data_IF_307384991939
#
_entry.id   IF_307384991939
#
_cell.length_a   1.000
_cell.length_b   1.000
_cell.length_c   1.000
_cell.angle_alpha   90.00
_cell.angle_beta   90.00
_cell.angle_gamma   90.00
#
_symmetry.space_group_name_H-M   'P 1'
#
loop_
_entity.id
_entity.type
_entity.pdbx_description
1 polymer ?
#
# COMPACT_ATOMS: atom_id res chain seq x y z
N UNK A 1 -30.22 18.50 -51.39
CA UNK A 1 -30.70 18.02 -53.01
C UNK A 1 -29.39 17.24 -53.16
N UNK A 2 -29.23 16.42 -53.82
CA UNK A 2 -28.59 15.06 -54.39
C UNK A 2 -27.84 15.74 -56.05
N UNK A 3 -26.47 15.12 -55.65
CA UNK A 3 -26.09 14.79 -56.78
C UNK A 3 -25.03 13.73 -57.02
N UNK A 4 -24.73 12.50 -56.89
CA UNK A 4 -23.40 11.31 -57.38
C UNK A 4 -22.50 11.41 -58.64
N UNK A 5 -21.43 10.77 -58.86
CA UNK A 5 -20.91 10.25 -59.83
C UNK A 5 -19.63 9.79 -59.48
N UNK A 6 -19.09 8.97 -59.42
CA UNK A 6 -18.53 7.73 -59.68
C UNK A 6 -17.14 8.14 -60.86
N UNK A 7 -16.03 7.35 -60.27
CA UNK A 7 -15.32 6.39 -61.79
C UNK A 7 -14.57 5.13 -60.38
N UNK A 8 -14.95 4.05 -61.19
CA UNK A 8 -14.16 3.15 -62.53
C UNK A 8 -13.23 2.61 -61.92
N UNK A 9 -13.33 1.44 -62.02
CA UNK A 9 -12.05 0.47 -61.55
C UNK A 9 -11.23 -0.60 -62.82
N UNK A 10 -9.98 -0.67 -63.05
CA UNK A 10 -9.25 -1.16 -64.05
C UNK A 10 -8.47 -2.28 -62.55
N UNK A 11 -7.68 -3.27 -63.06
CA UNK A 11 -8.19 -4.37 -63.87
C UNK A 11 -7.17 -5.55 -63.59
N UNK A 12 -7.99 -7.05 -63.92
CA UNK A 12 -6.57 -8.10 -63.91
C UNK A 12 -5.81 -8.21 -62.97
N UNK A 13 -6.48 -9.67 -62.28
CA UNK A 13 -6.50 -11.46 -62.65
C UNK A 13 -4.78 -12.06 -62.77
N UNK A 14 -4.85 -13.00 -62.43
CA UNK A 14 -4.04 -13.84 -62.75
C UNK A 14 -4.52 -15.15 -60.94
N UNK A 15 -4.51 -16.40 -61.33
CA UNK A 15 -5.40 -17.87 -60.72
C UNK A 15 -4.15 -18.51 -59.86
N UNK A 16 -4.49 -19.22 -58.80
CA UNK A 16 -4.19 -20.85 -58.49
C UNK A 16 -5.18 -20.84 -57.39
N UNK A 17 -5.48 -22.02 -57.45
CA UNK A 17 -6.16 -23.11 -57.04
C UNK A 17 -5.99 -23.39 -54.59
N UNK A 18 -7.09 -23.67 -54.26
CA UNK A 18 -7.77 -24.27 -53.27
C UNK A 18 -6.20 -24.66 -52.46
N UNK A 19 -6.09 -24.17 -51.43
CA UNK A 19 -6.40 -25.07 -49.79
C UNK A 19 -6.91 -24.46 -49.13
N UNK A 20 -8.08 -25.21 -48.55
CA UNK A 20 -8.82 -25.34 -47.41
C UNK A 20 -7.84 -25.62 -46.25
N UNK A 21 -7.19 -24.11 -45.18
CA UNK A 21 -7.11 -24.49 -43.72
C UNK A 21 -8.52 -23.42 -42.97
N UNK A 22 -8.62 -24.31 -42.49
CA UNK A 22 -9.42 -23.37 -41.54
C UNK A 22 -8.76 -22.95 -39.99
N UNK A 23 -8.20 -22.25 -39.94
CA UNK A 23 -7.57 -21.36 -38.89
C UNK A 23 -8.78 -20.95 -37.75
N UNK A 24 -9.55 -21.93 -37.15
CA UNK A 24 -10.22 -21.49 -36.09
C UNK A 24 -8.93 -20.74 -34.91
N UNK A 25 -9.18 -19.42 -34.51
CA UNK A 25 -8.44 -18.58 -33.73
C UNK A 25 -8.49 -19.84 -32.25
N UNK A 26 -7.80 -20.83 -32.04
CA UNK A 26 -7.31 -21.56 -31.15
C UNK A 26 -7.23 -20.75 -29.78
N UNK A 27 -8.27 -19.90 -29.18
CA UNK A 27 -8.06 -19.29 -27.63
C UNK A 27 -6.94 -20.65 -27.04
N UNK A 28 -5.65 -19.98 -26.27
CA UNK A 28 -5.03 -20.97 -25.73
C UNK A 28 -5.80 -20.75 -24.55
N UNK A 29 -6.93 -21.53 -24.20
CA UNK A 29 -7.12 -21.55 -22.81
C UNK A 29 -6.43 -22.63 -21.56
N UNK A 30 -5.40 -21.62 -20.75
CA UNK A 30 -4.62 -22.11 -19.61
C UNK A 30 -5.50 -22.67 -18.51
N UNK A 31 -5.16 -24.13 -18.63
CA UNK A 31 -5.64 -25.08 -18.01
C UNK A 31 -5.90 -24.52 -16.41
N UNK A 32 -7.12 -24.96 -15.96
CA UNK A 32 -7.55 -24.26 -14.90
C UNK A 32 -6.19 -24.62 -13.35
N UNK A 33 -5.73 -25.73 -13.64
CA UNK A 33 -4.61 -25.97 -12.76
C UNK A 33 -3.66 -25.50 -12.70
N UNK A 34 -3.22 -24.53 -13.50
CA UNK A 34 -2.03 -23.41 -13.38
C UNK A 34 -2.43 -22.09 -13.42
N UNK A 35 -3.86 -22.00 -12.84
CA UNK A 35 -3.43 -20.26 -12.23
C UNK A 35 -3.58 -20.08 -10.67
N UNK A 36 -2.61 -19.35 -10.85
CA UNK A 36 -1.97 -19.11 -9.56
C UNK A 36 -3.34 -18.91 -8.54
N UNK A 37 -3.44 -19.15 -7.40
CA UNK A 37 -4.92 -18.97 -6.16
C UNK A 37 -5.06 -18.17 -6.12
N UNK A 38 -3.90 -16.58 -5.92
CA UNK A 38 -4.27 -15.63 -5.92
C UNK A 38 -3.24 -14.67 -7.08
N UNK A 39 -4.29 -13.74 -7.46
CA UNK A 39 -3.99 -12.72 -8.28
C UNK A 39 -3.31 -11.20 -8.17
N UNK A 40 -2.55 -10.78 -8.19
CA UNK A 40 -1.55 -9.86 -8.10
C UNK A 40 -2.52 -8.60 -8.09
N UNK A 41 -2.82 -7.36 -7.55
CA UNK A 41 -3.02 -6.63 -7.08
C UNK A 41 -2.52 -5.25 -8.98
N UNK A 42 -3.23 -4.87 -9.42
CA UNK A 42 -3.36 -3.99 -10.69
C UNK A 42 -2.62 -2.94 -10.02
N UNK A 43 -1.58 -2.84 -10.40
CA UNK A 43 -0.81 -1.40 -9.25
C UNK A 43 -1.11 -0.08 -10.12
N UNK A 44 -1.30 -0.22 -11.63
CA UNK A 44 -1.73 1.02 -12.26
C UNK A 44 -3.70 1.33 -11.59
N UNK A 45 -4.38 0.44 -11.38
CA UNK A 45 -5.50 0.54 -10.98
C UNK A 45 -5.27 1.36 -9.27
N UNK A 46 -4.18 0.82 -8.37
CA UNK A 46 -4.52 1.38 -7.23
C UNK A 46 -3.97 2.63 -7.52
N UNK A 47 -3.33 3.30 -8.62
CA UNK A 47 -2.59 4.43 -8.89
C UNK A 47 -3.86 5.62 -9.36
N UNK A 48 -5.17 4.94 -9.50
CA UNK A 48 -6.06 5.64 -10.43
C UNK A 48 -5.77 5.51 -12.26
N UNK A 49 -4.99 4.92 -12.55
CA UNK A 49 -4.49 4.90 -14.26
C UNK A 49 -5.06 3.83 -14.65
N UNK A 50 -5.68 2.76 -14.28
CA UNK A 50 -5.87 1.42 -15.04
C UNK A 50 -7.34 1.88 -15.79
N UNK A 51 -6.45 1.76 -17.76
CA UNK A 51 -6.94 1.69 -18.92
C UNK A 51 -7.64 0.48 -19.11
N UNK A 52 -7.00 -0.75 -18.59
CA UNK A 52 -7.48 -2.16 -19.30
C UNK A 52 -8.48 -2.74 -18.58
N UNK A 53 -9.00 -2.09 -17.56
CA UNK A 53 -10.80 -2.69 -17.29
C UNK A 53 -11.56 -3.56 -17.87
N UNK A 54 -11.65 -3.49 -18.95
CA UNK A 54 -12.30 -4.25 -20.24
C UNK A 54 -12.05 -5.33 -20.87
N UNK A 55 -10.23 -5.12 -20.40
CA UNK A 55 -9.65 -5.96 -21.14
C UNK A 55 -9.70 -7.49 -20.39
N UNK A 56 -9.97 -8.65 -21.15
CA UNK A 56 -10.50 -10.14 -20.39
C UNK A 56 -9.46 -10.79 -20.08
N UNK A 57 -7.77 -10.45 -21.30
CA UNK A 57 -6.84 -11.10 -20.41
C UNK A 57 -6.33 -10.12 -18.85
N UNK A 58 -6.04 -9.24 -18.89
CA UNK A 58 -5.93 -8.14 -18.04
C UNK A 58 -7.12 -8.68 -16.77
N UNK A 59 -7.86 -8.73 -17.05
CA UNK A 59 -8.74 -9.22 -15.37
C UNK A 59 -9.12 -10.63 -15.17
N UNK A 60 -7.98 -11.30 -16.05
CA UNK A 60 -7.73 -12.86 -15.77
C UNK A 60 -6.62 -12.58 -14.79
N UNK A 61 -5.32 -11.80 -15.06
CA UNK A 61 -4.29 -11.93 -14.68
C UNK A 61 -3.75 -11.00 -13.32
N UNK A 62 -4.96 -9.63 -13.43
CA UNK A 62 -5.14 -8.81 -11.92
C UNK A 62 -6.00 -8.58 -11.25
N UNK A 63 -6.11 -8.72 -9.83
CA UNK A 63 -7.24 -8.11 -9.15
C UNK A 63 -7.32 -6.21 -9.40
N UNK A 64 -8.47 -5.88 -8.91
CA UNK A 64 -9.14 -4.26 -8.96
C UNK A 64 -9.83 -4.34 -7.86
N UNK A 65 -9.58 -5.40 -7.06
CA UNK A 65 -10.20 -4.94 -5.56
C UNK A 65 -9.20 -5.56 -4.32
N UNK A 66 -9.09 -4.49 -3.49
CA UNK A 66 -7.89 -4.15 -2.37
C UNK A 66 -8.58 -4.87 -1.08
N UNK A 67 -9.83 -5.41 -1.41
CA UNK A 67 -10.80 -6.08 -0.44
C UNK A 67 -9.57 -7.43 0.50
N UNK A 68 -9.59 -7.25 1.53
CA UNK A 68 -8.73 -8.53 2.70
C UNK A 68 -10.01 -9.38 2.66
N UNK A 69 -10.09 -10.34 2.28
CA UNK A 69 -10.67 -11.37 2.55
C UNK A 69 -10.91 -11.36 3.94
N UNK A 70 -11.86 -11.19 4.70
CA UNK A 70 -12.26 -11.76 6.42
C UNK A 70 -12.10 -13.24 6.16
N UNK A 71 -11.14 -14.04 6.74
CA UNK A 71 -11.00 -15.38 7.21
C UNK A 71 -12.23 -16.03 7.61
N UNK A 72 -13.02 -16.90 7.06
CA UNK A 72 -14.45 -17.11 7.45
C UNK A 72 -14.44 -17.45 9.45
N UNK A 73 -13.51 -17.60 9.69
CA UNK A 73 -13.32 -17.85 11.28
C UNK A 73 -13.42 -16.55 11.92
N UNK A 74 -13.06 -14.93 11.51
CA UNK A 74 -12.70 -13.57 11.55
C UNK A 74 -14.72 -13.69 12.34
N UNK A 75 -15.26 -13.75 11.13
CA UNK A 75 -16.32 -13.22 10.69
C UNK A 75 -17.45 -13.84 11.85
N UNK A 76 -17.23 -14.65 12.43
CA UNK A 76 -17.98 -15.30 13.79
C UNK A 76 -17.39 -15.22 14.91
N UNK A 77 -16.32 -14.25 15.41
CA UNK A 77 -15.80 -13.89 16.60
C UNK A 77 -17.00 -13.56 17.25
N UNK A 78 -16.85 -14.54 18.78
CA UNK A 78 -18.14 -13.99 19.83
C UNK A 78 -16.94 -12.97 20.57
N UNK A 79 -15.28 -12.96 20.47
CA UNK A 79 -14.54 -12.17 21.41
C UNK A 79 -14.44 -11.00 20.99
N UNK A 80 -15.09 -10.23 19.75
CA UNK A 80 -14.96 -8.95 19.38
C UNK A 80 -15.06 -7.77 20.42
N UNK A 81 -14.61 -7.08 20.82
CA UNK A 81 -15.24 -6.54 21.53
C UNK A 81 -14.97 -4.61 21.03
N UNK A 82 -15.97 -4.40 21.67
CA UNK A 82 -16.45 -2.11 21.05
C UNK A 82 -14.86 -2.11 21.08
N UNK A 83 -14.73 -1.06 20.11
CA UNK A 83 -13.33 -0.17 20.03
C UNK A 83 -13.79 1.37 20.24
N UNK A 84 -12.90 1.80 21.64
CA UNK A 84 -13.10 3.69 20.94
C UNK A 84 -12.51 4.22 20.03
N UNK A 85 -11.80 3.44 19.18
CA UNK A 85 -11.39 4.24 17.88
C UNK A 85 -12.50 3.41 16.77
N UNK A 86 -13.42 4.02 15.99
CA UNK A 86 -14.27 3.72 14.89
C UNK A 86 -13.45 3.37 13.29
N UNK A 87 -12.55 3.84 13.12
CA UNK A 87 -11.35 3.23 12.09
C UNK A 87 -10.14 3.46 12.72
N UNK A 88 -9.14 1.78 11.86
CA UNK A 88 -7.70 1.91 11.67
C UNK A 88 -7.20 2.03 10.49
N UNK A 89 -6.19 3.40 10.16
CA UNK A 89 -5.38 3.54 8.78
C UNK A 89 -4.29 2.92 9.04
N UNK A 90 -4.54 1.37 8.25
CA UNK A 90 -3.01 0.34 7.99
C UNK A 90 -2.51 1.40 7.23
N UNK A 91 -0.63 1.57 7.80
CA UNK A 91 0.14 2.20 6.83
C UNK A 91 1.50 1.49 6.94
N UNK A 92 2.08 1.50 6.08
CA UNK A 92 3.37 0.87 5.69
C UNK A 92 4.00 1.55 4.71
N UNK A 93 5.23 2.06 5.33
CA UNK A 93 5.90 3.13 3.88
C UNK A 93 7.27 2.02 3.39
N UNK A 94 7.23 2.20 2.75
CA UNK A 94 8.53 2.13 1.23
C UNK A 94 9.37 3.54 0.91
N UNK A 95 10.93 2.65 1.29
CA UNK A 95 12.15 3.66 0.83
C UNK A 95 12.94 4.38 2.08
N UNK A 96 14.00 3.88 2.11
CA UNK A 96 14.52 4.04 3.09
C UNK A 96 15.46 5.54 3.48
N UNK A 97 15.68 6.17 2.31
CA UNK A 97 16.12 7.34 2.17
C UNK A 97 15.35 8.63 1.69
N UNK A 98 14.01 8.63 1.11
CA UNK A 98 13.35 9.25 0.46
C UNK A 98 12.27 8.39 0.54
N UNK A 99 11.10 8.42 1.20
CA UNK A 99 9.95 7.86 0.89
C UNK A 99 9.46 7.47 -0.84
N UNK A 100 8.85 6.41 -1.15
CA UNK A 100 8.74 6.09 -2.54
C UNK A 100 7.21 5.16 -2.77
N UNK A 101 6.88 4.87 -1.62
CA UNK A 101 5.57 4.62 -1.42
C UNK A 101 4.85 4.78 -0.31
N UNK A 102 3.36 5.49 -0.51
CA UNK A 102 2.77 5.80 0.55
C UNK A 102 1.37 4.54 0.11
N UNK A 103 0.81 3.40 0.97
CA UNK A 103 -0.02 3.20 0.89
C UNK A 103 -1.55 3.20 2.37
N UNK A 104 -2.05 3.61 2.43
CA UNK A 104 -2.64 3.26 3.62
C UNK A 104 -4.25 2.27 3.13
N UNK A 105 -4.56 1.58 4.15
CA UNK A 105 -6.08 0.72 4.14
C UNK A 105 -6.96 1.12 5.17
N UNK A 106 -8.02 1.15 5.43
CA UNK A 106 -9.42 1.73 6.52
C UNK A 106 -9.56 0.27 6.46
N UNK A 107 -9.66 0.30 7.87
CA UNK A 107 -10.89 -0.58 8.49
C UNK A 107 -11.71 0.31 9.39
N UNK A 108 -12.62 -0.67 9.19
CA UNK A 108 -13.69 -0.40 10.06
C UNK A 108 -14.17 -1.07 11.54
N UNK A 109 -13.83 -0.69 12.71
CA UNK A 109 -13.20 -1.53 13.83
C UNK A 109 -15.00 -2.32 14.14
N UNK A 110 -15.83 -2.36 13.55
CA UNK A 110 -17.06 -2.74 14.28
C UNK A 110 -17.37 -3.94 12.83
N UNK A 111 -17.01 -4.27 11.73
CA UNK A 111 -17.19 -5.19 10.97
C UNK A 111 -16.00 -5.76 10.54
N UNK A 112 -14.57 -5.23 10.96
CA UNK A 112 -13.44 -5.71 10.48
C UNK A 112 -13.37 -5.81 9.18
N UNK A 113 -14.28 -4.98 8.54
CA UNK A 113 -14.32 -5.15 6.58
C UNK A 113 -12.83 -3.80 6.24
N UNK A 114 -12.46 -4.06 5.45
CA UNK A 114 -11.67 -2.75 4.53
C UNK A 114 -12.61 -2.25 3.84
N UNK A 115 -13.23 -0.92 4.47
CA UNK A 115 -13.35 0.02 3.81
C UNK A 115 -13.44 0.42 2.56
N UNK A 116 -12.09 1.27 2.79
CA UNK A 116 -11.28 1.86 1.47
C UNK A 116 -9.88 1.62 1.63
N UNK A 117 -8.91 1.80 0.09
CA UNK A 117 -7.73 1.93 0.80
C UNK A 117 -6.95 3.12 -0.19
N UNK A 118 -5.92 3.93 0.19
CA UNK A 118 -5.44 4.66 -0.88
C UNK A 118 -3.61 4.18 -1.07
N UNK A 119 -3.45 4.77 -2.09
CA UNK A 119 -2.13 3.87 -2.84
C UNK A 119 -1.59 5.01 -3.77
N UNK A 120 -0.09 5.75 -3.38
CA UNK A 120 0.54 6.04 -4.48
C UNK A 120 2.05 5.94 -3.81
N UNK A 121 2.78 5.99 -5.47
CA UNK A 121 4.16 5.81 -5.57
C UNK A 121 4.78 7.28 -5.20
N UNK A 122 5.77 7.46 -4.87
CA UNK A 122 6.26 8.74 -4.43
C UNK A 122 8.01 9.15 -5.13
N UNK A 123 7.89 9.96 -5.70
CA UNK A 123 8.85 10.36 -6.21
C UNK A 123 9.84 11.12 -5.57
N UNK A 124 11.40 10.92 -5.39
CA UNK A 124 11.98 11.46 -4.40
C UNK A 124 12.61 12.87 -4.93
N UNK A 125 12.95 13.78 -4.59
CA UNK A 125 13.10 15.17 -4.83
C UNK A 125 14.88 15.79 -4.76
N UNK A 126 14.80 15.02 -3.08
CA UNK A 126 16.46 15.17 -2.96
C UNK A 126 17.79 14.09 -3.68
N UNK A 127 17.58 13.06 -4.12
CA UNK A 127 18.12 12.02 -4.80
C UNK A 127 18.37 12.47 -6.02
N UNK A 128 19.56 12.43 -6.70
CA UNK A 128 19.76 12.83 -7.97
C UNK A 128 18.75 11.61 -8.73
N UNK A 129 18.59 11.95 -10.39
CA UNK A 129 18.02 10.56 -10.89
C UNK A 129 19.26 9.63 -11.23
N UNK A 130 20.25 10.09 -11.14
CA UNK A 130 21.06 8.71 -11.37
C UNK A 130 20.95 7.55 -10.10
N UNK A 131 20.33 8.57 -9.25
CA UNK A 131 20.59 7.39 -7.90
C UNK A 131 19.01 7.21 -7.64
N UNK A 132 18.18 7.96 -8.31
CA UNK A 132 16.96 7.18 -8.00
C UNK A 132 16.67 6.02 -9.02
N UNK A 133 16.96 5.98 -10.16
CA UNK A 133 16.84 5.37 -10.96
C UNK A 133 17.74 3.42 -10.69
N UNK A 134 18.71 3.84 -10.03
CA UNK A 134 19.73 2.45 -9.23
C UNK A 134 18.51 2.15 -8.24
N UNK A 135 17.86 3.09 -7.51
CA UNK A 135 17.62 2.54 -6.35
C UNK A 135 15.98 1.68 -6.92
N UNK A 136 15.55 2.27 -7.68
CA UNK A 136 13.87 2.23 -8.28
C UNK A 136 14.48 0.81 -8.82
N UNK A 137 15.05 0.53 -9.51
CA UNK A 137 15.76 -0.40 -10.27
C UNK A 137 15.88 -1.96 -9.58
N UNK A 138 16.98 -1.51 -8.78
CA UNK A 138 17.56 -2.89 -7.34
C UNK A 138 16.51 -2.81 -6.40
N UNK A 139 15.34 -2.08 -6.64
CA UNK A 139 13.92 -2.03 -5.58
C UNK A 139 12.78 -2.86 -5.94
N UNK A 140 12.24 -2.12 -6.94
CA UNK A 140 10.74 -2.53 -7.69
C UNK A 140 11.14 -3.42 -9.01
N UNK A 141 12.12 -3.09 -9.79
CA UNK A 141 13.01 -4.04 -11.26
C UNK A 141 12.91 -5.21 -10.72
N UNK A 142 13.42 -5.64 -9.79
CA UNK A 142 13.15 -7.23 -9.31
C UNK A 142 11.93 -8.31 -8.99
N UNK A 143 11.12 -7.20 -9.50
CA UNK A 143 9.51 -8.00 -8.86
C UNK A 143 8.64 -7.11 -10.52
N UNK A 144 9.34 -6.36 -11.07
CA UNK A 144 8.72 -6.12 -12.21
C UNK A 144 7.55 -5.07 -11.98
N UNK A 145 7.96 -4.07 -10.73
CA UNK A 145 7.08 -3.19 -10.61
C UNK A 145 7.58 -1.58 -11.23
N UNK A 146 8.89 -1.71 -11.58
CA UNK A 146 9.90 -0.19 -11.71
C UNK A 146 9.14 0.84 -12.67
N UNK A 147 8.31 -0.05 -13.63
CA UNK A 147 7.91 0.92 -15.07
C UNK A 147 6.39 1.70 -14.39
N UNK A 148 5.77 0.73 -13.00
CA UNK A 148 4.38 1.48 -12.75
C UNK A 148 4.87 2.23 -11.89
N UNK A 149 5.81 2.54 -11.18
CA UNK A 149 6.62 3.43 -9.98
C UNK A 149 6.78 4.58 -11.27
N UNK A 150 7.89 4.20 -12.66
CA UNK A 150 8.02 5.71 -13.24
C UNK A 150 6.97 6.37 -13.73
N UNK A 151 5.45 5.75 -14.20
CA UNK A 151 4.73 5.85 -15.43
C UNK A 151 3.60 6.77 -14.15
N UNK A 152 3.73 6.71 -12.69
CA UNK A 152 3.30 6.54 -12.01
C UNK A 152 3.30 7.61 -10.93
N UNK A 153 4.66 7.99 -10.18
CA UNK A 153 5.27 8.44 -9.04
C UNK A 153 4.87 9.57 -9.09
N UNK A 154 4.45 10.48 -8.11
CA UNK A 154 4.36 11.90 -8.13
C UNK A 154 5.20 12.17 -6.71
N UNK A 155 5.42 13.64 -6.31
CA UNK A 155 6.07 14.43 -5.49
C UNK A 155 5.63 14.24 -4.12
N UNK A 156 6.11 13.84 -3.36
CA UNK A 156 5.64 13.66 -1.12
C UNK A 156 4.46 14.70 -1.02
N UNK A 157 4.96 16.12 -1.94
CA UNK A 157 3.63 17.22 -1.56
C UNK A 157 2.37 16.75 -2.22
N UNK A 158 2.25 15.96 -3.01
CA UNK A 158 1.10 16.00 -3.86
C UNK A 158 0.34 14.92 -3.31
N UNK A 159 1.21 13.91 -3.07
CA UNK A 159 0.47 12.90 -2.01
C UNK A 159 -0.09 12.69 -1.01
N UNK A 160 0.74 13.86 -0.28
CA UNK A 160 0.11 14.35 1.31
C UNK A 160 -1.59 14.87 0.79
N UNK A 161 -1.84 15.52 -0.76
CA UNK A 161 -3.00 16.89 -1.12
C UNK A 161 -3.65 15.60 -1.45
N UNK A 162 -3.66 14.59 -1.86
CA UNK A 162 -4.46 13.94 -2.16
C UNK A 162 -5.26 12.52 -1.32
N UNK A 163 -3.89 12.21 -0.81
CA UNK A 163 -4.18 11.84 1.10
C UNK A 163 -5.34 12.71 2.07
N UNK A 164 -4.82 13.93 1.99
CA UNK A 164 -5.88 14.73 2.89
C UNK A 164 -7.47 14.62 2.18
N UNK A 165 -7.45 14.83 1.21
CA UNK A 165 -8.64 15.00 0.00
C UNK A 165 -9.42 13.69 0.69
N UNK A 166 -8.65 12.23 0.27
CA UNK A 166 -9.46 11.02 0.29
C UNK A 166 -9.47 11.11 2.03
N UNK A 167 -8.90 11.03 2.99
CA UNK A 167 -9.52 11.16 4.21
C UNK A 167 -10.41 11.97 4.97
N UNK A 168 -10.67 13.49 3.76
CA UNK A 168 -11.90 14.14 4.45
C UNK A 168 -12.82 13.55 3.60
N UNK A 169 -12.95 12.80 2.30
CA UNK A 169 -13.88 12.15 1.85
C UNK A 169 -14.27 11.18 2.51
N UNK A 170 -13.90 10.60 3.53
CA UNK A 170 -13.97 9.96 4.30
C UNK A 170 -14.52 10.22 5.90
N UNK A 171 -14.84 11.98 6.15
CA UNK A 171 -15.39 11.96 7.16
C UNK A 171 -14.42 12.07 8.40
N UNK A 172 -12.43 11.46 7.77
CA UNK A 172 -11.87 11.05 9.44
C UNK A 172 -10.83 12.11 9.37
N UNK A 173 -11.50 13.73 8.97
CA UNK A 173 -10.64 14.35 9.28
C UNK A 173 -10.75 15.80 8.20
N UNK A 174 -10.54 17.22 9.18
CA UNK A 174 -10.77 18.28 8.84
C UNK A 174 -9.56 19.03 9.24
N UNK A 175 -9.31 20.16 8.03
CA UNK A 175 -8.09 21.05 8.83
C UNK A 175 -8.57 21.78 9.71
N UNK A 176 -9.72 22.94 9.59
CA UNK A 176 -10.41 23.86 10.23
C UNK A 176 -10.44 23.11 11.93
N UNK A 177 -10.92 21.71 11.97
CA UNK A 177 -11.13 21.02 13.62
C UNK A 177 -10.15 20.64 14.21
N UNK A 178 -8.82 21.50 14.29
CA UNK A 178 -7.43 21.52 14.87
C UNK A 178 -6.69 20.21 14.47
N UNK A 179 -7.07 19.73 12.96
CA UNK A 179 -6.15 18.72 12.38
C UNK A 179 -5.72 17.12 12.87
N UNK A 180 -5.99 16.76 14.35
CA UNK A 180 -6.16 15.33 14.52
C UNK A 180 -7.35 15.11 13.62
N UNK A 181 -7.18 13.27 13.32
CA UNK A 181 -7.87 12.24 12.96
C UNK A 181 -9.09 12.36 14.29
N UNK A 182 -10.47 12.42 13.07
CA UNK A 182 -11.87 12.30 14.19
C UNK A 182 -11.92 10.62 14.21
N UNK A 183 -12.33 9.86 15.68
CA UNK A 183 -12.78 8.74 15.74
C UNK A 183 -11.66 7.54 15.09
N UNK A 184 -10.70 7.84 14.30
CA UNK A 184 -9.58 7.42 13.73
C UNK A 184 -8.23 7.05 13.76
N UNK A 185 -7.38 5.98 14.25
CA UNK A 185 -6.28 5.99 14.26
C UNK A 185 -5.21 5.42 13.32
N UNK A 186 -3.86 5.90 13.15
CA UNK A 186 -3.21 5.19 12.15
C UNK A 186 -2.08 3.78 12.70
N UNK A 187 -2.48 2.96 12.01
CA UNK A 187 -1.99 1.75 13.18
C UNK A 187 -0.76 1.15 12.22
N UNK A 188 0.20 1.05 12.46
CA UNK A 188 2.20 0.87 11.88
C UNK A 188 2.45 -0.19 12.47
N UNK A 189 3.27 -0.80 11.54
CA UNK A 189 4.34 -2.17 11.95
C UNK A 189 5.48 -1.71 12.72
N UNK A 190 4.91 -1.08 13.69
CA UNK A 190 6.66 -0.39 14.19
C UNK A 190 6.46 1.21 14.30
N UNK A 191 7.61 1.65 14.97
CA UNK A 191 7.50 3.16 15.15
C UNK A 191 8.21 3.58 13.81
N UNK A 192 9.00 2.99 13.14
CA UNK A 192 9.81 3.73 12.15
C UNK A 192 8.77 4.90 11.13
N UNK A 193 7.53 4.53 10.69
CA UNK A 193 7.36 4.86 9.53
C UNK A 193 6.54 6.32 10.00
N UNK A 194 6.01 6.13 10.76
CA UNK A 194 5.04 7.44 11.38
C UNK A 194 6.32 8.84 12.53
N UNK A 195 6.71 7.80 13.62
CA UNK A 195 8.03 8.40 14.26
C UNK A 195 9.31 8.82 13.18
N UNK A 196 9.69 8.37 12.24
CA UNK A 196 11.22 8.82 11.98
C UNK A 196 10.76 9.09 10.65
N UNK A 197 10.24 8.49 9.38
CA UNK A 197 9.84 9.01 8.50
C UNK A 197 9.49 10.06 7.55
N UNK A 198 8.10 10.22 8.02
CA UNK A 198 7.33 11.38 7.75
C UNK A 198 7.89 11.97 8.33
N UNK A 199 8.44 12.68 9.48
CA UNK A 199 9.49 14.01 10.27
C UNK A 199 10.69 13.92 8.81
N UNK A 200 11.53 13.26 8.69
CA UNK A 200 12.40 13.55 8.05
C UNK A 200 12.02 13.80 6.18
N UNK A 201 10.59 13.28 5.73
CA UNK A 201 10.43 13.13 4.37
C UNK A 201 9.80 14.84 4.45
N UNK A 202 9.18 15.15 5.51
CA UNK A 202 8.96 16.32 6.06
C UNK A 202 9.62 17.69 5.41
N UNK A 203 10.98 17.28 6.24
CA UNK A 203 12.17 18.31 6.38
C UNK A 203 13.00 17.98 4.93
N UNK A 204 12.73 17.34 4.21
CA UNK A 204 13.08 17.43 2.75
C UNK A 204 12.36 18.16 1.96
N UNK A 205 10.63 17.76 2.18
CA UNK A 205 9.99 18.54 1.31
C UNK A 205 10.09 19.90 1.83
N UNK A 206 10.38 20.24 2.40
CA UNK A 206 10.42 22.11 3.44
C UNK A 206 9.00 22.26 3.95
N UNK A 207 8.13 21.15 4.37
CA UNK A 207 7.16 20.94 4.75
C UNK A 207 6.78 20.65 6.67
N UNK A 208 6.12 21.42 6.78
CA UNK A 208 5.16 21.02 8.58
C UNK A 208 4.70 19.63 8.50
N UNK A 209 4.87 18.95 9.28
CA UNK A 209 4.51 17.64 10.03
C UNK A 209 2.72 17.48 9.97
N UNK A 210 2.27 17.31 8.92
CA UNK A 210 1.28 17.08 9.01
C UNK A 210 -0.45 16.80 10.69
N UNK A 211 -1.19 17.30 11.28
CA UNK A 211 -1.18 16.87 12.73
C UNK A 211 -1.93 15.91 13.24
N UNK A 212 -2.31 14.63 12.25
CA UNK A 212 -2.84 13.62 12.44
C UNK A 212 -1.51 12.48 11.88
N UNK A 213 -0.41 12.59 12.08
CA UNK A 213 0.93 11.93 12.53
C UNK A 213 1.28 12.02 13.95
N UNK A 214 0.26 12.78 14.50
CA UNK A 214 0.78 13.17 15.75
C UNK A 214 0.72 12.16 17.00
N UNK A 215 -0.22 11.40 16.26
CA UNK A 215 -0.44 9.80 18.19
C UNK A 215 -0.75 9.00 16.70
N UNK A 216 0.02 7.03 16.92
CA UNK A 216 -0.25 6.30 16.35
C UNK A 216 -0.61 5.23 17.84
N UNK A 217 -0.85 3.97 16.75
CA UNK A 217 -0.72 2.39 17.13
C UNK A 217 0.16 1.92 16.84
N UNK A 218 1.86 1.81 17.37
CA UNK A 218 2.35 0.81 17.33
C UNK A 218 1.83 -0.97 17.77
N UNK A 219 1.74 -1.57 16.19
CA UNK A 219 0.84 -2.67 16.47
C UNK A 219 1.71 -3.74 17.17
N UNK A 220 2.93 -3.81 16.92
CA UNK A 220 3.98 -4.07 17.99
C UNK A 220 4.06 -4.26 19.42
N UNK A 221 3.96 -3.13 19.83
CA UNK A 221 3.62 -3.05 21.38
C UNK A 221 1.98 -3.64 21.46
N UNK A 222 1.25 -3.43 21.01
CA UNK A 222 -0.20 -4.15 21.00
C UNK A 222 -0.16 -5.83 21.11
N UNK A 223 0.52 -6.30 20.20
CA UNK A 223 0.74 -7.41 19.87
C UNK A 223 1.90 -8.35 20.90
N UNK A 224 3.12 -7.71 21.53
CA UNK A 224 3.96 -8.00 22.65
C UNK A 224 2.75 -8.30 24.01
N UNK A 225 1.72 -6.98 24.11
CA UNK A 225 0.96 -7.45 25.34
C UNK A 225 -0.03 -8.10 25.50
N UNK A 226 -0.56 -8.43 24.07
CA UNK A 226 -1.97 -9.28 24.18
C UNK A 226 -1.74 -10.97 24.10
N UNK A 227 -0.87 -11.28 23.11
CA UNK A 227 0.16 -12.87 22.44
C UNK A 227 1.13 -12.77 23.93
N UNK A 228 1.76 -12.42 24.41
CA UNK A 228 3.00 -12.40 25.05
C UNK A 228 3.91 -12.83 24.66
N UNK A 229 3.90 -12.27 23.32
CA UNK A 229 5.13 -12.91 22.45
C UNK A 229 5.77 -11.38 21.50
N UNK A 230 6.99 -11.44 21.66
CA UNK A 230 8.27 -10.22 20.26
C UNK A 230 7.45 -10.82 19.14
N UNK A 231 7.34 -10.09 18.05
CA UNK A 231 7.09 -9.78 17.13
C UNK A 231 8.40 -9.36 16.27
N UNK A 232 9.25 -9.26 15.95
CA UNK A 232 10.33 -8.21 14.74
C UNK A 232 9.57 -7.44 14.10
N UNK A 233 9.06 -7.83 13.35
CA UNK A 233 7.99 -7.43 12.43
C UNK A 233 6.91 -7.93 11.57
N UNK A 234 5.74 -7.69 10.54
CA UNK A 234 4.96 -8.12 10.34
C UNK A 234 5.05 -9.85 10.18
N UNK A 235 6.41 -10.37 8.89
CA UNK A 235 6.32 -11.60 9.10
C UNK A 235 5.86 -12.42 10.46
N UNK A 236 6.99 -11.88 10.94
CA UNK A 236 6.53 -12.35 12.66
C UNK A 236 5.81 -12.76 13.18
N UNK A 237 4.88 -12.18 13.12
CA UNK A 237 3.63 -12.12 13.50
C UNK A 237 2.44 -13.37 12.60
N UNK A 238 2.69 -12.40 11.37
CA UNK A 238 2.16 -13.20 10.34
C UNK A 238 2.71 -15.25 10.51
N UNK A 239 4.02 -15.24 10.79
CA UNK A 239 4.16 -16.96 10.99
C UNK A 239 3.39 -17.12 12.50
N UNK A 240 3.45 -16.20 13.52
CA UNK A 240 2.86 -16.78 14.82
C UNK A 240 1.51 -16.73 14.68
N UNK A 241 0.73 -16.64 13.87
CA UNK A 241 -0.70 -16.30 13.74
C UNK A 241 -1.42 -16.97 12.63
N UNK A 242 -0.21 -17.94 12.34
CA UNK A 242 -0.69 -18.89 10.87
C UNK A 242 -0.68 -18.09 9.85
N UNK A 243 -1.24 -17.38 9.64
CA UNK A 243 -1.64 -16.21 8.29
C UNK A 243 -0.42 -15.92 7.15
N UNK A 244 -0.96 -16.83 6.35
CA UNK A 244 0.24 -16.90 5.10
C UNK A 244 0.03 -15.70 4.60
N UNK A 245 1.98 -15.18 4.09
CA UNK A 245 1.90 -13.58 3.51
C UNK A 245 1.33 -13.89 1.72
N UNK A 246 0.67 -12.70 1.80
CA UNK A 246 0.14 -12.30 0.40
C UNK A 246 0.70 -11.44 -0.38
N UNK A 247 1.11 -11.64 -1.49
CA UNK A 247 1.83 -11.09 -2.14
C UNK A 247 3.57 -10.21 -2.04
N UNK A 248 3.68 -9.52 -2.32
CA UNK A 248 5.62 -9.45 -2.41
C UNK A 248 5.52 -8.63 -1.45
N UNK A 249 6.40 -9.38 -0.20
CA UNK A 249 7.32 -8.24 0.77
C UNK A 249 7.87 -7.11 0.10
N UNK A 250 7.67 -6.15 1.04
CA UNK A 250 8.92 -4.79 0.24
C UNK A 250 8.25 -4.42 -0.74
N UNK A 251 6.72 -4.57 -1.09
CA UNK A 251 6.28 -3.63 -1.68
C UNK A 251 4.72 -3.47 -0.72
N UNK A 252 4.81 -1.88 -0.76
CA UNK A 252 4.14 -1.68 0.47
C UNK A 252 2.93 -1.44 0.73
N UNK A 253 2.10 -1.65 -0.67
CA UNK A 253 0.42 -1.81 -0.60
C UNK A 253 -0.04 -3.66 -0.12
N UNK A 254 1.08 -4.04 -0.64
CA UNK A 254 1.14 -5.65 0.19
C UNK A 254 1.29 -5.62 0.99
N UNK A 255 2.41 -5.44 1.98
CA UNK A 255 2.68 -5.66 3.60
C UNK A 255 1.61 -4.90 4.17
N UNK A 256 1.02 -3.98 3.89
CA UNK A 256 -0.35 -2.67 4.22
C UNK A 256 -1.63 -3.89 4.32
N UNK A 257 -1.64 -4.94 3.51
CA UNK A 257 -3.08 -5.67 3.24
C UNK A 257 -2.55 -6.72 4.63
N UNK A 258 -1.46 -6.83 4.51
CA UNK A 258 -0.79 -8.30 5.01
C UNK A 258 -0.65 -7.78 6.70
N UNK A 259 -0.56 -6.06 6.68
CA UNK A 259 -0.64 -5.74 8.12
C UNK A 259 -2.22 -5.32 8.63
N UNK A 260 -3.00 -5.23 7.92
CA UNK A 260 -4.26 -5.04 7.88
C UNK A 260 -4.60 -6.40 8.50
N UNK A 261 -4.58 -7.50 7.80
CA UNK A 261 -4.96 -9.05 8.03
C UNK A 261 -4.72 -9.44 9.45
N UNK A 262 -3.66 -8.96 9.81
CA UNK A 262 -2.90 -9.36 11.34
C UNK A 262 -3.93 -7.92 12.34
N UNK A 263 -4.17 -7.62 11.92
CA UNK A 263 -5.18 -5.99 13.12
C UNK A 263 -6.42 -6.67 12.97
N UNK A 264 -6.93 -7.48 11.58
CA UNK A 264 -8.56 -7.80 11.72
C UNK A 264 -7.93 -9.40 12.58
N UNK A 265 -7.36 -9.94 12.15
CA UNK A 265 -7.16 -11.17 13.31
C UNK A 265 -7.25 -10.59 14.86
N UNK A 266 -6.33 -9.56 15.41
CA UNK A 266 -6.01 -9.26 16.36
C UNK A 266 -7.36 -8.61 16.94
N UNK A 267 -7.95 -8.19 16.07
CA UNK A 267 -9.95 -7.66 16.60
C UNK A 267 -10.17 -8.51 16.94
N UNK A 268 -10.42 -9.52 16.18
CA UNK A 268 -11.35 -11.22 16.33
C UNK A 268 -11.03 -11.73 17.50
N UNK A 269 -9.61 -11.90 17.79
CA UNK A 269 -9.20 -12.67 18.98
C UNK A 269 -9.39 -11.22 20.54
N UNK A 270 -10.03 -10.62 20.15
CA UNK A 270 -10.72 -9.92 21.36
C UNK A 270 -9.57 -8.47 22.24
N UNK A 271 -8.79 -8.14 20.81
CA UNK A 271 -7.17 -7.15 21.30
C UNK A 271 -8.33 -5.59 21.61
N UNK A 272 -7.68 -4.47 22.05
CA UNK A 272 -8.30 -3.43 22.51
C UNK A 272 -7.07 -2.47 21.65
N UNK A 273 -6.98 -1.92 20.33
CA UNK A 273 -6.09 -1.40 19.48
C UNK A 273 -6.68 0.38 20.43
N UNK A 274 -5.29 0.55 20.88
CA UNK A 274 -5.35 1.65 21.68
C UNK A 274 -4.25 2.46 20.96
N UNK A 275 -4.46 3.87 20.93
CA UNK A 275 -2.65 4.77 21.12
C UNK A 275 -2.02 4.57 21.57
N UNK A 276 -0.25 3.88 21.10
CA UNK A 276 0.36 3.54 21.69
C UNK A 276 2.00 4.40 22.03
N UNK A 277 1.83 5.55 21.19
CA UNK A 277 2.66 6.35 20.89
C UNK A 277 2.13 7.81 20.17
N UNK A 278 2.85 8.68 20.87
CA UNK A 278 2.76 10.37 20.40
C UNK A 278 4.01 10.93 20.26
N UNK A 279 3.90 12.32 19.10
CA UNK A 279 5.02 12.98 19.53
C UNK A 279 4.18 14.24 20.50
N UNK A 280 5.90 14.42 21.36
CA UNK A 280 5.95 15.60 21.79
C UNK A 280 5.84 16.86 21.11
N UNK A 281 4.64 17.79 21.52
CA UNK A 281 4.34 19.16 20.94
C UNK A 281 5.51 19.80 21.31
N UNK A 282 6.67 20.04 22.14
CA UNK A 282 7.80 20.57 22.51
C UNK A 282 9.05 20.57 21.10
N UNK A 283 9.13 21.17 20.29
CA UNK A 283 10.27 21.19 19.38
C UNK A 283 10.58 20.09 18.26
N UNK A 284 10.08 20.67 17.15
CA UNK A 284 10.19 18.92 16.35
C UNK A 284 11.82 18.87 16.13
N UNK A 285 12.25 19.45 16.69
CA UNK A 285 13.92 19.27 16.75
C UNK A 285 14.84 18.47 17.89
N UNK A 286 14.20 18.51 18.69
CA UNK A 286 14.64 18.23 20.19
C UNK A 286 14.65 16.96 21.14
N UNK A 287 14.27 16.15 20.03
CA UNK A 287 14.29 14.06 20.86
C UNK A 287 15.37 13.79 19.50
N UNK A 288 16.26 13.94 19.06
CA UNK A 288 17.10 13.68 18.16
C UNK A 288 18.65 13.33 18.25
N UNK A 289 18.73 13.51 19.64
CA UNK A 289 20.19 13.58 20.66
C UNK A 289 20.69 12.22 21.60
N UNK A 290 19.60 11.70 21.82
CA UNK A 290 19.18 10.68 23.37
C UNK A 290 20.02 8.94 22.13
N UNK A 291 19.11 8.91 21.17
CA UNK A 291 18.75 7.85 20.26
C UNK A 291 20.38 7.33 19.57
N UNK A 292 20.82 8.67 18.75
CA UNK A 292 22.00 8.47 18.38
C UNK A 292 23.49 8.57 18.54
N UNK A 293 23.60 9.41 20.05
CA UNK A 293 24.41 8.86 21.16
C UNK A 293 24.32 7.41 21.55
N UNK A 294 23.14 6.43 21.69
CA UNK A 294 23.15 5.29 21.96
C UNK A 294 23.88 4.40 21.17
N UNK A 295 23.08 4.59 19.96
CA UNK A 295 24.20 3.60 18.85
C UNK A 295 25.69 3.98 18.39
N UNK A 296 25.89 5.04 18.18
CA UNK A 296 27.48 5.31 18.84
C UNK A 296 28.30 4.48 19.98
N UNK A 297 27.05 4.81 21.42
CA UNK A 297 28.40 4.19 22.40
C UNK A 297 28.05 2.53 22.51
N UNK A 298 27.11 1.84 21.75
CA UNK A 298 27.33 0.67 21.06
C UNK A 298 27.75 -0.10 20.34
N UNK A 299 28.35 0.88 19.39
CA UNK A 299 28.92 0.50 18.34
C UNK A 299 30.51 0.15 18.53
N UNK A 300 31.01 1.89 19.59
CA UNK A 300 32.06 1.81 20.42
C UNK A 300 32.87 0.97 21.50
N UNK A 301 31.85 0.11 22.24
CA UNK A 301 31.72 -0.94 23.10
C UNK A 301 32.18 -2.59 21.96
N UNK A 302 32.02 -2.72 20.67
CA UNK A 302 31.95 -3.42 20.14
C UNK A 302 32.56 -3.92 19.42
N UNK A 303 33.46 -3.03 19.34
CA UNK A 303 35.26 -2.73 18.72
C UNK A 303 36.49 -2.88 19.29
N UNK A 304 36.69 -2.73 20.72
CA UNK A 304 37.56 -3.31 21.52
C UNK A 304 37.00 -4.41 22.67
#
# INVERSE_FOLDING_TARGET
MSTSRRFSRLSASLSTQDSNTHHSTEQVLIPKTMRPSWKPLCLYYTQGKCTLMNEPFHLDMFNHNCSVPLEENISKSEKLRSQNIDFFLVLDLEGKVEILEFPVMIIDAKTLQVVDFFHRFVRPTKMSEQRIKEYIEGKYGKIGVDRVWDDTAIPFKDVIQEFEAWITGHNLWEKESGGSLSKAAFVTCGNWDIKTKIPQQCQVCGMQIPPYFMEWINLKDIYLNFYNRTAKGMRTMLDQLEIPLLGSHHLGIDDTKNIARVVQRMLADGVLMQITARRSPADPRSEDQLDLQLIAAVESVMLN
#
